data_IF_180034698070
#
_entry.id   IF_180034698070
#
_cell.length_a   1.000
_cell.length_b   1.000
_cell.length_c   1.000
_cell.angle_alpha   90.00
_cell.angle_beta   90.00
_cell.angle_gamma   90.00
#
_symmetry.space_group_name_H-M   'P 1'
#
loop_
_entity.id
_entity.type
_entity.pdbx_description
1 polymer ?
#
# COMPACT_ATOMS: atom_id res chain seq x y z
N UNK A 1 23.46 -19.70 1.82
CA UNK A 1 24.07 -18.37 1.10
C UNK A 1 23.01 -17.39 0.67
N UNK A 2 22.23 -17.70 1.57
CA UNK A 2 20.38 -17.12 1.05
C UNK A 2 19.81 -16.00 1.29
N UNK A 3 20.48 -15.44 2.36
CA UNK A 3 19.92 -14.25 3.33
C UNK A 3 19.45 -13.05 3.10
N UNK A 4 20.16 -12.36 1.89
CA UNK A 4 20.22 -11.34 1.72
C UNK A 4 19.02 -11.34 0.26
N UNK A 5 18.46 -12.40 0.04
CA UNK A 5 17.58 -12.52 -1.11
C UNK A 5 15.96 -12.18 -0.76
N UNK A 6 16.04 -13.23 0.87
CA UNK A 6 14.49 -12.98 1.67
C UNK A 6 14.29 -11.33 1.94
N UNK A 7 15.40 -10.92 2.60
CA UNK A 7 15.38 -9.67 2.72
C UNK A 7 14.69 -8.41 1.06
N UNK A 8 15.86 -9.16 0.40
CA UNK A 8 15.20 -8.24 -0.84
C UNK A 8 14.05 -8.35 -1.65
N UNK A 9 13.40 -9.69 -1.37
CA UNK A 9 12.17 -10.08 -2.18
C UNK A 9 11.03 -9.71 -0.96
N UNK A 10 11.28 -9.70 0.06
CA UNK A 10 9.83 -8.76 1.04
C UNK A 10 10.38 -7.36 0.39
N UNK A 11 10.78 -7.07 -0.05
CA UNK A 11 10.64 -5.51 -0.51
C UNK A 11 9.79 -5.28 -1.47
N UNK A 12 10.35 -6.33 -2.41
CA UNK A 12 9.96 -6.65 -4.20
C UNK A 12 8.16 -6.39 -3.88
N UNK A 13 7.79 -7.60 -3.16
CA UNK A 13 6.67 -8.03 -3.19
C UNK A 13 5.80 -7.21 -2.36
N UNK A 14 6.33 -6.17 -1.57
CA UNK A 14 5.38 -5.45 -1.20
C UNK A 14 5.37 -4.26 -2.13
N UNK A 15 6.68 -3.84 -3.05
CA UNK A 15 6.36 -2.82 -3.66
C UNK A 15 5.24 -3.10 -5.09
N UNK A 16 5.76 -4.96 -5.22
CA UNK A 16 4.49 -4.85 -6.25
C UNK A 16 2.88 -5.10 -5.63
N UNK A 17 2.71 -5.37 -4.27
CA UNK A 17 1.24 -4.87 -4.09
C UNK A 17 0.80 -3.43 -3.92
N UNK A 18 1.82 -2.32 -3.70
CA UNK A 18 1.80 -0.81 -4.15
C UNK A 18 1.40 -0.77 -5.49
N UNK A 19 2.08 -1.54 -6.50
CA UNK A 19 1.76 -1.33 -7.24
C UNK A 19 0.72 -1.52 -7.92
N UNK A 20 0.04 -3.02 -7.55
CA UNK A 20 -1.59 -3.11 -7.75
C UNK A 20 -2.33 -2.32 -7.04
N UNK A 21 -2.01 -1.77 -5.61
CA UNK A 21 -3.16 -1.36 -4.89
C UNK A 21 -3.30 0.73 -5.78
N UNK A 22 -1.85 1.06 -6.23
CA UNK A 22 -2.11 2.28 -7.54
C UNK A 22 -3.23 2.16 -8.51
N UNK A 23 -2.89 0.85 -9.34
CA UNK A 23 -4.32 0.63 -10.48
C UNK A 23 -5.53 0.25 -9.89
N UNK A 24 -5.75 -0.19 -8.90
CA UNK A 24 -7.07 -0.39 -8.51
C UNK A 24 -7.85 1.27 -7.92
N UNK A 25 -6.47 1.87 -7.24
CA UNK A 25 -6.90 3.49 -7.61
C UNK A 25 -7.67 4.08 -8.70
N UNK A 26 -6.59 3.90 -9.56
CA UNK A 26 -6.81 4.51 -10.95
C UNK A 26 -7.52 4.00 -11.85
N UNK A 27 -7.93 2.74 -11.43
CA UNK A 27 -9.62 2.24 -12.51
C UNK A 27 -10.85 3.01 -11.99
N UNK A 28 -11.08 3.16 -10.64
CA UNK A 28 -11.76 3.24 -10.03
C UNK A 28 -11.80 4.98 -9.54
N UNK A 29 -11.12 5.95 -10.36
CA UNK A 29 -11.12 6.94 -10.04
C UNK A 29 -12.32 7.67 -10.37
N UNK A 30 -12.71 7.12 -11.23
CA UNK A 30 -14.44 8.09 -12.23
C UNK A 30 -15.63 7.54 -11.55
N UNK A 31 -14.97 6.23 -10.24
CA UNK A 31 -16.25 5.93 -9.89
C UNK A 31 -17.21 6.58 -8.68
N UNK A 32 -18.01 7.41 -8.59
CA UNK A 32 -18.92 7.57 -7.39
C UNK A 32 -18.93 7.92 -6.39
N UNK A 33 -18.01 7.89 -5.04
CA UNK A 33 -18.29 7.28 -3.68
C UNK A 33 -17.30 6.42 -3.85
N UNK A 34 -16.29 6.19 -4.60
CA UNK A 34 -14.91 5.33 -3.95
C UNK A 34 -14.00 6.43 -3.71
N UNK A 35 -13.52 5.04 -2.31
CA UNK A 35 -12.78 5.79 -1.69
C UNK A 35 -11.26 5.22 -1.72
N UNK A 36 -10.01 5.98 -1.80
CA UNK A 36 -8.59 5.37 -2.50
C UNK A 36 -8.20 4.87 -1.24
N UNK A 37 -7.65 3.30 -1.66
CA UNK A 37 -6.38 2.81 -0.96
C UNK A 37 -5.45 3.14 -0.22
N UNK A 38 -4.91 3.34 0.89
CA UNK A 38 -3.49 4.18 1.47
C UNK A 38 -2.50 2.73 1.44
N UNK A 39 -1.53 2.66 1.37
CA UNK A 39 -0.88 1.54 1.55
C UNK A 39 0.10 2.33 2.58
N UNK A 40 0.78 1.70 3.74
CA UNK A 40 1.90 2.27 4.58
C UNK A 40 2.42 0.71 5.36
N UNK A 41 4.20 0.75 4.45
CA UNK A 41 4.69 -0.18 4.77
C UNK A 41 5.29 0.50 6.05
N UNK A 42 5.85 -0.45 7.11
CA UNK A 42 7.45 -0.11 7.89
C UNK A 42 8.45 -1.27 7.93
N UNK A 43 9.80 -0.18 8.05
CA UNK A 43 10.81 -1.44 8.38
C UNK A 43 10.81 -2.09 9.96
N UNK A 44 10.72 -3.24 10.01
CA UNK A 44 11.34 -3.68 11.46
C UNK A 44 12.24 -4.27 10.88
N UNK A 45 13.32 -4.34 11.98
CA UNK A 45 14.06 -4.87 12.01
C UNK A 45 14.15 -6.52 12.81
N UNK A 46 15.16 -7.15 12.58
CA UNK A 46 15.16 -8.30 12.82
C UNK A 46 16.16 -9.06 14.49
N UNK A 47 15.07 -9.26 14.79
CA UNK A 47 15.65 -9.70 16.52
C UNK A 47 15.96 -11.02 16.58
N UNK A 48 17.16 -11.23 16.47
CA UNK A 48 18.08 -12.35 16.74
C UNK A 48 19.52 -12.12 17.30
N UNK A 49 20.10 -13.17 17.99
CA UNK A 49 21.47 -13.35 17.85
C UNK A 49 22.51 -12.71 17.22
N UNK A 50 23.23 -11.25 17.62
CA UNK A 50 24.47 -10.96 16.99
C UNK A 50 23.97 -9.02 16.62
N UNK A 51 24.62 -8.59 15.30
CA UNK A 51 24.50 -7.18 15.28
C UNK A 51 23.34 -7.09 14.82
N UNK A 52 21.96 -6.18 14.60
CA UNK A 52 21.31 -5.91 13.82
C UNK A 52 21.11 -5.00 12.47
N UNK A 53 21.99 -5.97 11.68
CA UNK A 53 22.41 -5.28 9.89
C UNK A 53 21.29 -5.93 9.47
N UNK A 54 19.90 -6.08 9.38
CA UNK A 54 18.96 -6.34 8.67
C UNK A 54 17.70 -5.93 8.98
N UNK A 55 16.58 -5.35 8.02
CA UNK A 55 15.33 -5.07 8.44
C UNK A 55 14.17 -5.55 7.27
N UNK A 56 13.00 -6.16 7.70
CA UNK A 56 12.04 -6.47 6.98
C UNK A 56 11.17 -5.34 6.52
N UNK A 57 10.86 -5.23 5.43
CA UNK A 57 9.72 -4.29 5.35
C UNK A 57 8.30 -5.37 5.66
N UNK A 58 7.53 -4.90 6.56
CA UNK A 58 6.22 -5.19 6.98
C UNK A 58 4.88 -4.45 6.32
N UNK A 59 3.82 -5.11 6.06
CA UNK A 59 2.58 -4.04 5.81
C UNK A 59 2.29 -3.85 7.03
N UNK A 60 1.69 -2.44 7.52
CA UNK A 60 1.51 -1.91 8.60
C UNK A 60 0.17 -1.46 8.84
N UNK A 61 -0.63 -0.82 7.63
CA UNK A 61 -1.97 -1.05 7.94
C UNK A 61 -2.94 -0.65 6.68
N UNK A 62 -3.43 -0.93 5.88
CA UNK A 62 -4.53 -0.73 4.72
C UNK A 62 -5.06 0.43 5.19
N UNK A 63 -5.08 1.34 4.53
CA UNK A 63 -6.08 2.96 5.23
C UNK A 63 -7.29 3.19 4.03
N UNK A 64 -8.32 3.95 4.04
CA UNK A 64 -8.95 4.58 3.04
C UNK A 64 -8.86 6.32 3.09
N UNK A 65 -8.75 6.60 2.21
CA UNK A 65 -9.01 8.40 2.07
C UNK A 65 -10.31 8.35 2.66
N UNK A 66 -10.58 9.18 3.38
CA UNK A 66 -11.76 9.97 3.61
C UNK A 66 -11.93 11.35 3.62
N UNK A 67 -11.43 11.98 2.40
CA UNK A 67 -11.23 13.22 1.66
C UNK A 67 -12.55 13.21 0.54
N UNK A 68 -13.38 14.08 0.59
CA UNK A 68 -14.80 13.73 -0.04
C UNK A 68 -14.11 14.09 -1.38
N UNK A 69 -14.36 13.63 -2.56
CA UNK A 69 -14.22 13.12 -3.77
C UNK A 69 -15.12 14.90 -4.63
N UNK A 70 -14.57 14.89 -5.97
CA UNK A 70 -15.17 15.87 -6.73
C UNK A 70 -16.70 15.42 -6.85
N UNK A 71 -17.38 16.57 -6.58
CA UNK A 71 -19.11 16.25 -7.01
C UNK A 71 -19.18 16.83 -8.63
N UNK A 72 -20.00 15.97 -9.61
CA UNK A 72 -20.70 16.74 -10.38
C UNK A 72 -21.97 16.72 -10.11
N UNK A 73 -22.62 17.78 -10.94
CA UNK A 73 -23.82 17.81 -10.68
C UNK A 73 -24.83 16.60 -11.82
N UNK A 74 -25.49 16.42 -11.64
CA UNK A 74 -26.87 15.22 -12.30
C UNK A 74 -27.80 15.70 -13.01
N UNK A 75 -28.19 17.22 -12.47
CA UNK A 75 -29.67 17.48 -13.09
C UNK A 75 -30.68 16.66 -13.43
N UNK A 76 -30.66 15.50 -12.28
CA UNK A 76 -31.59 15.13 -11.99
C UNK A 76 -32.69 15.22 -11.22
N UNK A 77 -33.71 15.17 -10.92
CA UNK A 77 -34.85 15.20 -9.91
C UNK A 77 -35.14 13.60 -9.61
N UNK A 78 -34.58 13.04 -8.68
CA UNK A 78 -34.51 12.02 -8.32
C UNK A 78 -36.17 11.62 -6.97
#
# INVERSE_FOLDING_TARGET
>A
MDRLIYTAMTGASHVLQQQAAVSENLANASTPGFRATLNTFRAVPLVGEGLPTRTFVVDSTVGADFAPGPLQQTERQL
#
